data_IF_415816731897
#
_entry.id   IF_415816731897
#
_cell.length_a   1.000
_cell.length_b   1.000
_cell.length_c   1.000
_cell.angle_alpha   90.00
_cell.angle_beta   90.00
_cell.angle_gamma   90.00
#
_symmetry.space_group_name_H-M   'P 1'
#
loop_
_entity.id
_entity.type
_entity.pdbx_description
1 polymer ?
#
# COMPACT_ATOMS: atom_id res chain seq x y z
N UNK A 1 -1.49 2.94 35.12
CA UNK A 1 -2.28 2.36 34.26
C UNK A 1 -2.83 3.50 34.26
N UNK A 2 -2.86 4.07 32.89
CA UNK A 2 -3.87 5.33 32.74
C UNK A 2 -5.17 4.73 31.88
N UNK A 3 -6.57 5.20 32.54
CA UNK A 3 -7.78 5.56 31.72
C UNK A 3 -7.47 5.99 30.28
N UNK A 4 -7.96 5.15 29.47
CA UNK A 4 -8.20 5.57 28.39
C UNK A 4 -9.79 6.45 28.41
N UNK A 5 -9.67 7.49 29.15
CA UNK A 5 -10.96 8.78 29.41
C UNK A 5 -11.62 9.04 28.12
N UNK A 6 -12.80 8.63 28.67
CA UNK A 6 -13.63 8.30 26.80
C UNK A 6 -13.67 9.72 25.83
N UNK A 7 -13.40 9.42 24.92
CA UNK A 7 -13.41 10.42 23.72
C UNK A 7 -14.69 10.68 23.67
N UNK A 8 -15.49 11.86 23.64
CA UNK A 8 -16.73 11.66 22.99
C UNK A 8 -17.49 11.24 21.97
N UNK A 9 -18.45 10.62 22.18
CA UNK A 9 -19.30 9.52 20.95
C UNK A 9 -19.14 10.35 19.75
N UNK A 10 -19.22 10.10 18.70
CA UNK A 10 -19.15 10.10 17.66
C UNK A 10 -20.68 10.65 17.04
N UNK A 11 -20.06 11.78 16.44
CA UNK A 11 -21.41 13.15 16.02
C UNK A 11 -22.74 12.10 15.50
N UNK A 12 -24.36 11.93 15.87
CA UNK A 12 -25.63 11.51 15.07
C UNK A 12 -25.61 12.84 13.98
N UNK A 13 -25.02 14.19 13.51
CA UNK A 13 -25.47 14.96 12.62
C UNK A 13 -24.02 14.29 11.37
N UNK A 14 -23.40 13.95 11.21
CA UNK A 14 -22.20 13.67 10.21
C UNK A 14 -22.48 12.22 9.29
N UNK A 15 -22.70 12.92 8.11
CA UNK A 15 -22.92 11.62 7.19
C UNK A 15 -21.99 10.54 7.49
N UNK A 16 -22.16 9.55 7.15
CA UNK A 16 -21.67 8.28 7.44
C UNK A 16 -21.36 7.29 6.59
N UNK A 17 -20.43 6.92 5.91
CA UNK A 17 -20.27 5.69 4.58
C UNK A 17 -19.91 4.48 5.39
N UNK A 18 -20.84 3.63 4.68
CA UNK A 18 -20.44 1.99 5.18
C UNK A 18 -19.14 1.56 4.81
N UNK A 19 -18.12 0.80 5.81
CA UNK A 19 -17.19 0.29 5.72
C UNK A 19 -17.10 -1.30 5.35
N UNK A 20 -17.73 -1.16 4.53
CA UNK A 20 -17.93 -3.02 4.06
C UNK A 20 -16.72 -3.75 4.91
N UNK A 21 -16.80 -4.91 4.75
CA UNK A 21 -15.69 -5.71 5.38
C UNK A 21 -16.06 -7.52 5.02
N UNK A 22 -15.36 -7.64 3.55
CA UNK A 22 -15.19 -8.81 3.38
C UNK A 22 -14.60 -10.15 3.92
N UNK A 23 -14.42 -11.56 3.89
CA UNK A 23 -13.46 -12.40 4.15
C UNK A 23 -12.49 -13.07 3.24
N UNK A 24 -11.47 -13.04 2.83
CA UNK A 24 -10.36 -13.37 1.82
C UNK A 24 -10.86 -14.92 1.82
N UNK A 25 -11.24 -15.80 2.72
CA UNK A 25 -11.00 -16.91 3.49
C UNK A 25 -12.51 -17.78 2.38
N UNK A 26 -13.23 -16.53 2.89
CA UNK A 26 -14.80 -16.98 2.43
C UNK A 26 -14.70 -16.97 0.71
N UNK A 27 -14.48 -15.87 0.19
CA UNK A 27 -14.35 -15.84 -1.29
C UNK A 27 -13.60 -16.73 -1.69
N UNK A 28 -11.89 -17.55 -1.21
CA UNK A 28 -11.45 -18.18 -1.80
C UNK A 28 -12.32 -19.83 -1.62
N UNK A 29 -12.99 -19.87 -0.71
CA UNK A 29 -13.76 -20.64 -0.26
C UNK A 29 -15.25 -21.15 -1.82
N UNK A 30 -15.31 -19.52 -2.29
CA UNK A 30 -16.27 -19.03 -3.23
C UNK A 30 -17.82 -19.08 -2.49
N UNK A 31 -17.81 -19.15 -1.57
CA UNK A 31 -19.27 -19.43 -0.19
C UNK A 31 -19.71 -18.27 -1.23
N UNK A 32 -20.81 -18.81 -1.51
CA UNK A 32 -21.98 -17.68 -2.74
C UNK A 32 -22.53 -16.20 -2.35
N UNK A 33 -22.63 -16.44 -0.84
CA UNK A 33 -22.99 -15.11 -0.15
C UNK A 33 -22.11 -13.80 0.07
N UNK A 34 -20.66 -14.35 -0.06
CA UNK A 34 -19.82 -13.53 0.29
C UNK A 34 -19.08 -12.99 -1.25
N UNK A 35 -19.50 -13.77 -2.22
CA UNK A 35 -18.66 -13.54 -3.71
C UNK A 35 -20.25 -12.66 -4.08
N UNK A 36 -21.46 -12.52 -4.04
CA UNK A 36 -22.86 -11.51 -3.58
C UNK A 36 -22.22 -10.06 -3.47
N UNK A 37 -21.88 -10.31 -2.14
CA UNK A 37 -21.97 -9.22 -1.32
C UNK A 37 -20.17 -8.66 -1.68
N UNK A 38 -19.32 -9.15 -2.45
CA UNK A 38 -18.31 -8.16 -2.88
C UNK A 38 -18.44 -7.86 -4.19
N UNK A 39 -19.16 -8.53 -5.46
CA UNK A 39 -20.20 -7.90 -6.44
C UNK A 39 -20.68 -6.61 -6.58
N UNK A 40 -21.90 -6.30 -5.10
CA UNK A 40 -22.55 -5.74 -4.72
C UNK A 40 -21.54 -4.39 -4.41
N UNK A 41 -20.54 -4.62 -3.58
CA UNK A 41 -19.67 -3.28 -3.28
C UNK A 41 -18.92 -2.96 -4.34
N UNK A 42 -18.49 -3.89 -5.28
CA UNK A 42 -17.69 -3.28 -6.62
C UNK A 42 -18.73 -2.27 -7.22
N UNK A 43 -19.95 -2.85 -7.52
CA UNK A 43 -20.93 -1.71 -7.97
C UNK A 43 -22.00 -0.36 -7.65
N UNK A 44 -21.71 -0.82 -5.94
CA UNK A 44 -22.43 0.22 -5.31
C UNK A 44 -21.23 1.37 -5.37
N UNK A 45 -20.29 1.19 -4.25
CA UNK A 45 -19.46 2.17 -3.40
C UNK A 45 -18.15 1.67 -4.19
N UNK A 46 -17.34 0.82 -4.87
CA UNK A 46 -15.92 0.96 -5.25
C UNK A 46 -15.23 0.52 -4.62
N UNK A 47 -15.48 0.54 -2.97
CA UNK A 47 -14.44 0.31 -2.02
C UNK A 47 -15.36 -0.88 -1.28
N UNK A 48 -14.33 -1.65 -0.78
CA UNK A 48 -14.44 -2.47 0.53
C UNK A 48 -13.00 -2.93 1.39
N UNK A 49 -12.91 -3.32 2.43
CA UNK A 49 -12.03 -3.75 3.25
C UNK A 49 -12.45 -5.41 3.52
N UNK A 50 -10.74 -5.71 3.10
CA UNK A 50 -10.90 -7.11 3.04
C UNK A 50 -10.52 -7.86 4.37
N UNK A 51 -10.59 -8.85 4.67
CA UNK A 51 -9.96 -9.45 5.78
C UNK A 51 -9.02 -10.51 5.41
N UNK A 52 -7.83 -10.26 5.46
CA UNK A 52 -6.71 -11.11 5.23
C UNK A 52 -6.49 -12.03 6.25
N UNK A 53 -7.06 -11.86 7.42
CA UNK A 53 -6.88 -12.93 9.02
C UNK A 53 -5.90 -14.44 8.10
N UNK A 54 -5.27 -14.75 8.79
CA UNK A 54 -3.90 -15.48 8.53
C UNK A 54 -3.51 -15.61 6.97
N UNK A 55 -3.33 -14.75 5.99
CA UNK A 55 -2.21 -14.54 5.21
C UNK A 55 -0.75 -14.34 5.53
N UNK A 56 -0.28 -15.65 4.79
CA UNK A 56 1.23 -14.54 4.81
C UNK A 56 2.04 -12.98 4.36
N UNK A 57 0.78 -12.41 3.53
CA UNK A 57 0.64 -10.88 3.78
C UNK A 57 1.10 -10.51 4.30
N UNK A 58 -0.02 -10.51 5.76
CA UNK A 58 0.27 -9.34 6.27
C UNK A 58 1.53 -9.22 7.04
N UNK A 59 2.32 -10.65 7.43
CA UNK A 59 3.68 -10.56 8.05
C UNK A 59 4.64 -9.77 7.31
N UNK A 60 4.30 -9.76 5.59
CA UNK A 60 5.29 -9.02 5.03
C UNK A 60 5.26 -7.87 4.83
N UNK A 61 3.93 -7.48 5.46
CA UNK A 61 3.67 -5.85 5.10
C UNK A 61 4.13 -5.62 6.38
N UNK A 62 4.09 -5.95 7.47
CA UNK A 62 4.91 -5.45 8.63
C UNK A 62 6.58 -5.57 9.06
N UNK A 63 6.82 -6.12 7.46
CA UNK A 63 8.09 -6.18 7.77
C UNK A 63 8.84 -5.41 6.70
N UNK A 64 7.79 -4.84 5.71
CA UNK A 64 7.63 -3.61 5.03
C UNK A 64 7.76 -2.57 5.28
N UNK A 65 6.30 -2.16 6.28
CA UNK A 65 6.33 -1.48 7.17
C UNK A 65 7.84 -0.66 7.61
N UNK A 66 8.28 -1.47 8.60
CA UNK A 66 10.08 -1.60 9.40
C UNK A 66 11.17 -1.52 7.80
N UNK A 67 10.64 -1.75 6.64
CA UNK A 67 12.05 -1.41 5.51
C UNK A 67 11.66 0.23 5.07
N UNK A 68 10.10 0.59 4.69
CA UNK A 68 9.76 1.31 4.79
C UNK A 68 10.23 2.44 5.54
N UNK A 69 10.00 2.90 6.99
CA UNK A 69 10.68 3.41 7.81
C UNK A 69 11.88 4.00 8.03
N UNK A 70 12.68 2.60 7.87
CA UNK A 70 13.95 2.57 7.48
C UNK A 70 14.61 3.53 6.47
N UNK A 71 13.75 2.92 5.06
CA UNK A 71 14.32 3.74 4.00
C UNK A 71 13.66 5.25 4.26
N UNK A 72 12.82 5.79 4.52
CA UNK A 72 12.65 7.19 5.29
C UNK A 72 13.63 7.88 5.90
N UNK A 73 14.12 6.92 7.39
CA UNK A 73 14.68 7.63 8.05
C UNK A 73 16.47 8.02 7.26
N UNK A 74 16.54 7.49 6.62
CA UNK A 74 17.44 7.63 5.53
C UNK A 74 17.78 9.52 5.35
N UNK A 75 18.94 9.77 5.28
CA UNK A 75 19.16 11.19 4.99
C UNK A 75 18.90 11.97 3.70
N UNK A 76 18.31 12.85 3.32
CA UNK A 76 17.61 13.72 1.81
C UNK A 76 18.41 13.18 0.79
N UNK A 77 19.86 13.23 1.02
CA UNK A 77 21.16 13.84 -0.02
C UNK A 77 21.49 11.94 -0.27
N UNK A 78 20.90 10.99 0.12
CA UNK A 78 21.33 9.30 -0.02
C UNK A 78 19.96 9.02 -0.97
N UNK A 79 18.69 9.60 -0.11
CA UNK A 79 17.27 9.27 -0.80
C UNK A 79 17.50 9.95 -1.98
N UNK A 80 17.94 10.95 -2.40
CA UNK A 80 17.86 12.02 -3.39
C UNK A 80 18.77 11.49 -4.79
N UNK A 81 19.54 10.73 -4.65
CA UNK A 81 20.51 10.00 -4.88
C UNK A 81 19.75 9.08 -6.69
N UNK A 82 18.43 8.25 -5.76
CA UNK A 82 17.54 7.61 -6.16
C UNK A 82 16.16 8.40 -7.08
N UNK A 83 16.20 9.60 -7.07
CA UNK A 83 15.88 10.31 -8.05
C UNK A 83 15.92 9.97 -9.90
N UNK A 84 15.02 9.36 -10.04
CA UNK A 84 14.78 8.99 -11.68
C UNK A 84 14.31 9.73 -12.71
N UNK A 85 13.41 10.77 -12.01
CA UNK A 85 12.75 11.76 -12.50
C UNK A 85 12.83 12.45 -13.88
N UNK A 86 13.60 12.61 -13.85
CA UNK A 86 14.92 12.98 -15.10
C UNK A 86 14.79 12.09 -15.76
N UNK A 87 14.76 11.02 -15.92
CA UNK A 87 14.88 9.44 -17.13
C UNK A 87 13.15 9.26 -17.44
N UNK A 88 12.46 10.31 -17.02
CA UNK A 88 11.01 9.84 -17.54
C UNK A 88 10.03 8.90 -17.00
N UNK A 89 10.71 8.42 -15.79
CA UNK A 89 9.96 7.18 -15.06
C UNK A 89 9.28 7.67 -13.43
N UNK A 90 8.99 6.85 -13.08
CA UNK A 90 7.74 7.26 -11.92
C UNK A 90 8.62 6.32 -10.59
N UNK A 91 9.69 5.52 -11.23
CA UNK A 91 10.38 5.05 -9.90
C UNK A 91 11.94 5.36 -9.06
N UNK A 92 12.28 4.55 -8.35
CA UNK A 92 13.05 5.66 -7.28
C UNK A 92 12.10 6.76 -6.28
N UNK A 93 13.08 7.43 -5.63
CA UNK A 93 12.68 8.40 -5.37
C UNK A 93 12.25 9.40 -5.59
N UNK A 94 10.93 9.87 -5.01
CA UNK A 94 10.31 11.28 -4.95
C UNK A 94 10.18 12.18 -3.57
N UNK A 95 10.81 13.55 -3.35
CA UNK A 95 11.12 14.27 -2.69
C UNK A 95 9.30 14.79 -2.34
N UNK A 96 9.43 15.65 -0.76
CA UNK A 96 8.59 16.44 -0.85
C UNK A 96 8.28 17.68 -1.65
N UNK A 97 6.93 18.00 -1.66
CA UNK A 97 6.64 19.07 -2.98
C UNK A 97 7.23 19.37 -4.24
N UNK A 98 7.44 17.39 -4.66
CA UNK A 98 7.20 17.61 -5.79
C UNK A 98 6.54 17.72 -6.73
N UNK A 99 4.97 17.26 -6.37
CA UNK A 99 3.34 17.32 -7.17
C UNK A 99 3.19 18.09 -6.66
N UNK A 100 1.67 18.76 -7.12
CA UNK A 100 0.57 19.36 -6.99
C UNK A 100 -0.51 18.75 -6.37
N UNK A 101 -1.15 18.89 -5.50
CA UNK A 101 -1.62 18.07 -4.69
C UNK A 101 -3.14 18.26 -5.27
N UNK A 102 -3.77 19.86 -5.61
CA UNK A 102 -4.74 20.24 -5.21
C UNK A 102 -4.94 21.79 -6.61
N UNK A 103 -6.26 21.94 -7.24
CA UNK A 103 -5.98 22.67 -8.36
C UNK A 103 -5.40 24.52 -7.94
N UNK A 104 -5.17 24.75 -6.83
CA UNK A 104 -4.90 25.85 -6.29
C UNK A 104 -3.33 25.58 -6.47
N UNK A 105 -2.73 24.76 -6.73
CA UNK A 105 -1.20 24.97 -7.18
C UNK A 105 -0.44 24.66 -5.48
N UNK A 106 -1.35 23.78 -4.58
CA UNK A 106 -0.40 23.73 -3.58
C UNK A 106 0.03 22.08 -3.60
N UNK A 107 1.70 22.16 -3.03
CA UNK A 107 2.43 21.35 -3.16
C UNK A 107 2.27 20.44 -2.34
N UNK A 108 2.49 18.44 -2.49
CA UNK A 108 2.47 17.93 -1.57
C UNK A 108 2.88 18.27 -0.32
N UNK A 109 2.60 17.38 0.94
CA UNK A 109 3.64 16.68 1.90
C UNK A 109 4.21 15.34 2.39
N UNK A 110 3.81 14.70 1.02
CA UNK A 110 4.47 13.42 1.39
C UNK A 110 5.78 12.93 0.76
N UNK A 111 6.61 12.02 0.83
CA UNK A 111 7.50 11.75 0.37
C UNK A 111 7.14 10.31 -0.27
N UNK A 112 7.88 9.46 -1.58
CA UNK A 112 7.47 8.17 -2.19
C UNK A 112 8.99 7.19 -2.39
N UNK A 113 8.96 6.47 -2.74
CA UNK A 113 9.14 5.28 -3.23
C UNK A 113 8.68 4.30 -3.96
N UNK A 114 8.97 4.31 -5.55
CA UNK A 114 8.24 3.74 -6.31
C UNK A 114 9.51 2.67 -6.73
N UNK A 115 8.83 0.84 -6.74
CA UNK A 115 9.82 -0.01 -6.86
C UNK A 115 9.11 -0.74 -7.79
N UNK A 116 9.57 -0.91 -8.88
CA UNK A 116 8.62 -1.73 -10.04
C UNK A 116 9.10 -3.36 -9.89
N UNK A 117 8.00 -3.81 -10.31
CA UNK A 117 7.54 -5.36 -10.09
C UNK A 117 8.68 -6.08 -10.99
N UNK A 118 8.48 -5.44 -12.54
CA UNK A 118 10.12 -5.99 -13.28
C UNK A 118 11.00 -6.19 -13.37
N UNK A 119 11.44 -5.09 -12.09
CA UNK A 119 12.71 -5.39 -11.33
C UNK A 119 12.80 -6.01 -10.59
N UNK A 120 11.96 -6.22 -9.73
CA UNK A 120 11.99 -7.06 -8.39
C UNK A 120 12.00 -8.73 -9.02
N UNK A 121 11.43 -8.96 -10.14
CA UNK A 121 11.61 -10.07 -10.87
C UNK A 121 12.19 -10.19 -11.85
N UNK A 122 13.20 -9.47 -12.17
CA UNK A 122 14.20 -9.60 -12.98
C UNK A 122 13.65 -9.82 -14.54
N UNK A 123 12.55 -8.92 -15.26
CA UNK A 123 11.98 -9.00 -16.24
C UNK A 123 12.28 -7.68 -16.75
N UNK A 124 12.67 -6.85 -16.65
CA UNK A 124 13.17 -5.73 -16.93
C UNK A 124 14.47 -4.63 -16.69
N UNK A 125 14.50 -3.48 -16.43
CA UNK A 125 15.42 -2.59 -16.05
C UNK A 125 15.62 -3.00 -14.63
N UNK A 126 16.81 -3.20 -13.97
CA UNK A 126 17.27 -3.53 -12.63
C UNK A 126 17.46 -2.06 -12.32
N UNK A 127 16.46 -1.03 -11.54
CA UNK A 127 17.12 -0.10 -10.88
C UNK A 127 18.57 0.28 -9.66
N UNK A 128 19.16 1.06 -9.30
CA UNK A 128 19.68 1.18 -8.02
C UNK A 128 18.69 1.33 -6.91
N UNK A 129 18.89 0.70 -5.96
CA UNK A 129 18.61 0.83 -5.07
C UNK A 129 18.95 1.13 -3.35
N UNK A 130 18.70 1.60 -2.42
CA UNK A 130 19.28 1.85 -1.32
C UNK A 130 19.38 0.59 -0.66
N UNK A 131 20.72 0.68 0.17
CA UNK A 131 20.70 -1.20 0.84
C UNK A 131 19.94 -1.52 1.37
N UNK A 132 18.47 -0.79 2.32
CA UNK A 132 17.82 -1.25 2.96
C UNK A 132 16.32 -1.91 2.47
N UNK A 133 16.50 -1.57 0.61
CA UNK A 133 15.70 -2.33 0.22
C UNK A 133 16.39 -3.07 -0.98
N UNK A 134 17.72 -3.02 -1.28
CA UNK A 134 18.28 -3.93 -1.43
C UNK A 134 18.57 -5.46 -0.91
N UNK A 135 18.71 -5.32 0.18
CA UNK A 135 19.09 -6.20 1.27
C UNK A 135 17.72 -7.14 1.68
N UNK A 136 17.14 -6.52 0.79
CA UNK A 136 15.07 -6.96 1.33
C UNK A 136 14.44 -7.48 0.03
N UNK A 137 15.30 -7.53 -0.98
CA UNK A 137 14.38 -8.05 -2.62
C UNK A 137 13.98 -9.10 -2.45
N UNK A 138 14.25 -10.13 -1.52
CA UNK A 138 13.42 -11.14 -1.07
C UNK A 138 11.76 -10.93 -0.89
N UNK A 139 12.34 -9.85 0.53
CA UNK A 139 10.55 -9.64 1.02
C UNK A 139 9.81 -9.28 0.19
N UNK A 140 10.46 -8.05 -0.85
CA UNK A 140 9.82 -7.15 -2.28
C UNK A 140 8.95 -8.21 -3.02
N UNK A 141 9.84 -9.50 -3.31
CA UNK A 141 9.24 -10.03 -4.09
C UNK A 141 7.90 -11.10 -3.75
N UNK A 142 8.48 -11.52 -2.23
CA UNK A 142 7.32 -12.20 -2.08
C UNK A 142 6.01 -11.80 -1.48
N UNK A 143 6.06 -10.78 -0.93
CA UNK A 143 5.13 -9.21 -0.81
C UNK A 143 4.43 -9.21 -2.11
N UNK A 144 4.80 -9.10 -2.92
CA UNK A 144 4.65 -9.03 -4.72
C UNK A 144 3.81 -10.34 -5.29
N UNK A 145 4.69 -11.32 -4.78
CA UNK A 145 3.85 -12.64 -5.29
C UNK A 145 2.26 -13.08 -4.63
N UNK A 146 2.41 -12.50 -2.94
CA UNK A 146 1.12 -12.88 -2.15
C UNK A 146 0.25 -11.85 -2.33
N UNK A 147 0.28 -10.62 -2.68
CA UNK A 147 -0.65 -9.25 -2.74
C UNK A 147 -1.47 -9.39 -4.28
N UNK A 148 -0.23 -9.87 -5.00
CA UNK A 148 -1.18 -10.06 -6.84
C UNK A 148 -1.92 -11.77 -6.34
N UNK A 149 -1.19 -12.44 -5.86
CA UNK A 149 -2.32 -13.87 -5.77
C UNK A 149 -3.82 -13.46 -5.41
N UNK A 150 -3.76 -12.42 -4.36
CA UNK A 150 -4.76 -11.99 -3.83
C UNK A 150 -6.26 -11.33 -4.56
N UNK A 151 -5.64 -10.37 -5.04
CA UNK A 151 -6.60 -9.53 -6.37
C UNK A 151 -6.47 -10.62 -7.40
N UNK A 152 -6.02 -11.60 -8.34
CA UNK A 152 -6.21 -12.20 -9.31
C UNK A 152 -7.49 -12.95 -9.02
N UNK A 153 -7.06 -13.47 -7.51
CA UNK A 153 -8.87 -14.06 -6.78
C UNK A 153 -9.94 -13.20 -7.03
N UNK A 154 -10.07 -12.24 -6.85
CA UNK A 154 -10.69 -11.25 -7.20
C UNK A 154 -11.46 -10.66 -8.91
N UNK A 155 -10.83 -11.35 -9.77
CA UNK A 155 -10.93 -10.90 -11.12
C UNK A 155 -11.66 -11.88 -11.92
#
# INVERSE_FOLDING_TARGET
MDSADAAPPFPDDVPTAPLLRLSLAKLRAREPDEVRRFTAACEALGFFYLDLGGDAVLQQADALFDAGRALFDLPLAEKARYDFSRLGTYMGYKAVGASVADAAGTLDRNEFYNIGKDDVFELGRRWPAPDVLESRRALLRSFMQSAHGIVTLMV
#
